data_IF_102516753859
#
_entry.id   IF_102516753859
#
_cell.length_a   1.000
_cell.length_b   1.000
_cell.length_c   1.000
_cell.angle_alpha   90.00
_cell.angle_beta   90.00
_cell.angle_gamma   90.00
#
_symmetry.space_group_name_H-M   'P 1'
#
loop_
_entity.id
_entity.type
_entity.pdbx_description
1 polymer ?
#
# COMPACT_ATOMS: atom_id res chain seq x y z
N UNK A 1 14.26 8.59 13.67
CA UNK A 1 13.03 8.11 13.10
C UNK A 1 13.46 6.21 12.65
N UNK A 2 13.79 5.49 13.94
CA UNK A 2 14.16 4.23 13.29
C UNK A 2 12.87 3.39 12.18
N UNK A 3 13.97 3.51 11.00
CA UNK A 3 12.91 2.18 9.84
C UNK A 3 12.64 1.10 10.09
N UNK A 4 12.09 -0.08 10.66
CA UNK A 4 11.86 -1.19 10.98
C UNK A 4 11.76 -1.57 9.20
N UNK A 5 12.80 -1.09 8.53
CA UNK A 5 13.07 -1.97 7.19
C UNK A 5 13.84 -3.19 6.95
N UNK A 6 12.90 -4.60 6.53
CA UNK A 6 13.92 -5.77 5.76
C UNK A 6 13.86 -5.89 4.26
N UNK A 7 12.58 -5.20 4.01
CA UNK A 7 12.67 -5.24 2.27
C UNK A 7 13.68 -4.65 1.53
N UNK A 8 14.42 -4.96 0.04
CA UNK A 8 15.30 -4.65 -0.80
C UNK A 8 14.59 -3.36 -0.88
N UNK A 9 13.84 -2.41 -0.43
CA UNK A 9 13.08 -1.02 -0.97
C UNK A 9 13.54 -0.25 0.08
N UNK A 10 14.26 0.98 0.25
CA UNK A 10 14.40 2.19 0.94
C UNK A 10 13.09 2.64 0.90
N UNK A 11 12.69 2.79 1.65
CA UNK A 11 11.32 3.25 2.30
C UNK A 11 11.53 4.90 2.78
N UNK A 12 10.15 5.85 1.37
CA UNK A 12 10.67 7.05 0.76
C UNK A 12 9.59 7.95 1.55
N UNK A 13 9.27 8.78 1.99
CA UNK A 13 8.53 10.03 2.41
C UNK A 13 8.47 11.12 1.78
N UNK A 14 7.05 11.49 0.54
CA UNK A 14 7.45 12.78 0.37
C UNK A 14 7.24 13.97 0.81
N UNK A 15 8.21 14.92 0.57
CA UNK A 15 8.32 16.32 1.20
C UNK A 15 8.19 17.19 0.86
N UNK A 16 7.31 18.57 1.44
CA UNK A 16 7.06 19.92 0.84
C UNK A 16 8.85 20.13 0.46
N UNK A 17 9.02 21.38 0.37
CA UNK A 17 9.81 22.40 -0.30
C UNK A 17 10.96 22.64 0.99
N UNK A 18 10.10 23.16 2.16
CA UNK A 18 10.97 23.06 3.42
C UNK A 18 11.21 21.36 4.06
N UNK A 19 11.20 20.74 3.34
CA UNK A 19 11.79 19.19 3.91
C UNK A 19 10.78 18.42 5.32
N UNK A 20 9.56 19.06 5.18
CA UNK A 20 8.52 18.41 5.93
C UNK A 20 8.00 17.80 5.46
N UNK A 21 7.66 15.98 6.04
CA UNK A 21 6.89 14.88 5.49
C UNK A 21 5.28 15.63 5.38
N UNK A 22 4.72 14.76 4.45
CA UNK A 22 3.59 14.76 4.26
C UNK A 22 2.80 14.34 5.61
N UNK A 23 1.59 14.78 6.09
CA UNK A 23 0.93 14.08 7.26
C UNK A 23 -0.15 12.74 6.58
N UNK A 24 -0.32 13.24 5.66
CA UNK A 24 -1.54 12.33 5.10
C UNK A 24 -1.50 11.35 3.94
N UNK A 25 0.20 11.50 2.94
CA UNK A 25 0.33 10.96 1.84
C UNK A 25 1.31 10.92 1.53
N UNK A 26 2.06 10.03 0.78
CA UNK A 26 3.19 10.33 -0.07
C UNK A 26 4.20 9.50 0.94
N UNK A 27 4.08 8.50 1.66
CA UNK A 27 5.06 7.09 2.29
C UNK A 27 4.53 6.61 1.26
N UNK A 28 5.55 5.68 0.91
CA UNK A 28 6.19 4.73 0.29
C UNK A 28 6.89 3.83 0.85
N UNK A 29 6.45 2.36 1.05
CA UNK A 29 6.62 1.29 1.77
C UNK A 29 6.29 0.30 1.40
N UNK A 30 7.01 -1.06 1.58
CA UNK A 30 6.59 -2.49 1.15
C UNK A 30 5.47 -3.29 2.41
N UNK A 31 4.68 -3.84 1.77
CA UNK A 31 3.66 -4.30 2.50
C UNK A 31 4.33 -5.37 4.12
N UNK A 32 5.43 -5.81 4.16
CA UNK A 32 6.44 -6.05 4.78
C UNK A 32 6.59 -4.85 6.06
N UNK A 33 7.29 -3.94 5.62
CA UNK A 33 7.12 -3.12 6.83
C UNK A 33 5.95 -2.33 7.22
N UNK A 34 4.69 -2.62 6.28
CA UNK A 34 3.13 -1.83 6.79
C UNK A 34 3.01 -2.80 7.90
N UNK A 35 3.65 -4.27 7.76
CA UNK A 35 2.86 -5.46 8.72
C UNK A 35 3.54 -5.33 9.68
N UNK A 36 4.56 -5.01 10.08
CA UNK A 36 5.95 -4.55 11.12
C UNK A 36 5.24 -3.14 11.50
N UNK A 37 5.03 -2.33 11.22
CA UNK A 37 4.50 -1.12 11.94
C UNK A 37 2.71 -2.00 12.17
N UNK A 38 2.34 -2.77 11.47
CA UNK A 38 1.02 -3.51 12.48
C UNK A 38 1.00 -4.11 13.67
N UNK A 39 2.25 -4.96 13.25
CA UNK A 39 2.52 -5.70 14.52
C UNK A 39 3.17 -5.35 15.85
N UNK A 40 3.70 -4.01 15.46
CA UNK A 40 4.41 -3.29 16.86
C UNK A 40 2.73 -2.44 17.24
N UNK A 41 2.02 -1.74 16.64
CA UNK A 41 0.79 -1.04 17.02
C UNK A 41 -0.28 -2.63 18.07
N UNK A 42 0.22 -4.09 17.28
CA UNK A 42 -0.46 -4.98 18.21
C UNK A 42 -0.41 -5.24 19.47
N UNK A 43 1.39 -5.19 19.43
CA UNK A 43 1.98 -5.50 20.81
C UNK A 43 2.15 -3.75 21.65
N UNK A 44 1.29 -2.98 21.79
CA UNK A 44 1.24 -2.18 22.29
C UNK A 44 1.99 -1.06 22.63
N UNK A 45 2.76 -0.89 21.21
CA UNK A 45 3.83 -0.27 20.83
C UNK A 45 5.35 -1.00 20.85
N UNK A 46 5.32 -1.83 21.21
CA UNK A 46 6.60 -2.68 21.05
C UNK A 46 7.39 -3.70 19.59
N UNK A 47 8.04 -3.77 19.17
CA UNK A 47 8.51 -4.28 18.30
C UNK A 47 10.24 -4.97 18.32
N UNK A 48 10.21 -5.88 18.62
CA UNK A 48 11.72 -6.43 18.82
C UNK A 48 12.14 -6.45 19.96
N UNK A 49 11.59 -6.57 20.93
CA UNK A 49 12.00 -6.22 22.46
C UNK A 49 12.38 -4.35 22.51
N UNK A 50 12.32 -3.28 21.41
CA UNK A 50 12.13 -1.90 21.91
C UNK A 50 10.82 -1.36 21.79
N UNK A 51 10.23 -0.57 22.58
CA UNK A 51 9.49 0.75 22.72
C UNK A 51 9.52 1.64 21.59
N UNK A 52 8.49 1.74 20.98
CA UNK A 52 8.17 2.63 19.78
C UNK A 52 6.99 3.78 20.05
N UNK A 53 5.99 3.24 21.18
CA UNK A 53 5.23 4.05 21.23
C UNK A 53 4.80 3.54 23.36
N UNK A 54 4.16 4.09 23.80
CA UNK A 54 3.43 3.52 24.89
C UNK A 54 2.00 3.10 24.68
N UNK A 55 2.12 2.12 25.71
CA UNK A 55 0.58 1.47 26.03
C UNK A 55 -0.32 1.96 25.69
N UNK A 56 -0.53 3.72 26.66
CA UNK A 56 -1.40 4.22 26.68
C UNK A 56 -1.82 5.08 25.54
N UNK A 57 -0.46 5.17 24.62
CA UNK A 57 -0.66 6.06 23.41
C UNK A 57 -1.76 5.19 22.88
N UNK A 58 -1.21 3.96 22.57
CA UNK A 58 -1.71 3.45 21.32
C UNK A 58 -3.66 2.71 21.87
N UNK A 59 -3.61 2.37 23.41
CA UNK A 59 -5.49 2.62 23.39
C UNK A 59 -5.98 4.17 23.10
N UNK A 60 -4.89 5.01 23.35
CA UNK A 60 -6.28 6.25 23.61
C UNK A 60 -6.13 6.37 22.03
N UNK A 61 -5.23 6.33 20.95
CA UNK A 61 -4.85 6.53 19.46
C UNK A 61 -5.89 5.49 18.84
N UNK A 62 -6.29 4.18 19.48
CA UNK A 62 -7.31 3.52 18.87
C UNK A 62 -8.57 3.34 19.58
N UNK A 63 -8.98 4.72 20.28
CA UNK A 63 -10.30 5.15 20.84
C UNK A 63 -10.89 6.12 20.29
N UNK A 64 -11.99 5.95 20.29
CA UNK A 64 -13.19 6.85 18.95
C UNK A 64 -13.13 8.16 19.71
N UNK A 65 -12.57 8.82 19.00
CA UNK A 65 -12.41 10.61 19.05
C UNK A 65 -13.50 11.31 18.19
N UNK A 66 -13.52 10.97 16.99
CA UNK A 66 -14.67 11.36 16.35
C UNK A 66 -15.51 10.20 15.76
N UNK A 67 -16.76 10.72 15.82
CA UNK A 67 -17.72 9.86 14.93
C UNK A 67 -17.91 10.49 13.56
N UNK A 68 -17.60 9.70 12.44
CA UNK A 68 -17.99 9.83 11.30
C UNK A 68 -19.87 9.73 10.78
N UNK A 69 -20.30 10.56 10.98
CA UNK A 69 -21.33 10.62 10.76
C UNK A 69 -22.10 10.36 9.42
N UNK A 70 -21.56 10.79 8.37
CA UNK A 70 -21.96 11.57 7.22
C UNK A 70 -22.10 10.13 6.46
N UNK A 71 -21.09 8.98 6.31
CA UNK A 71 -20.77 8.22 5.50
C UNK A 71 -22.02 7.26 4.72
N UNK A 72 -23.03 6.60 6.11
CA UNK A 72 -23.70 5.53 5.97
C UNK A 72 -22.82 4.29 5.88
N UNK A 73 -22.09 3.68 5.67
CA UNK A 73 -21.49 2.65 5.64
C UNK A 73 -20.61 2.51 7.53
N UNK A 74 -21.20 0.84 7.18
CA UNK A 74 -20.97 0.35 8.83
C UNK A 74 -19.49 0.53 9.15
N UNK A 75 -18.50 0.58 8.32
CA UNK A 75 -17.32 0.35 8.47
C UNK A 75 -16.64 2.13 8.92
N UNK A 76 -17.21 2.98 8.27
CA UNK A 76 -16.83 4.26 8.67
C UNK A 76 -17.14 5.05 9.80
N UNK A 77 -18.38 4.13 10.48
CA UNK A 77 -19.30 5.14 11.31
C UNK A 77 -19.28 4.37 12.77
N UNK A 78 -18.08 3.38 12.93
CA UNK A 78 -17.31 2.72 13.92
C UNK A 78 -16.75 3.73 15.21
N UNK A 79 -15.89 4.68 14.50
CA UNK A 79 -15.23 5.86 14.89
C UNK A 79 -13.78 6.25 14.74
N UNK A 80 -13.26 7.38 15.00
CA UNK A 80 -12.13 7.26 14.28
C UNK A 80 -11.02 7.71 15.41
N UNK A 81 -9.69 7.57 15.49
CA UNK A 81 -8.95 7.97 16.81
C UNK A 81 -7.99 8.66 16.10
N UNK A 82 -6.23 8.85 16.52
CA UNK A 82 -5.40 9.21 15.80
C UNK A 82 -5.21 8.63 14.64
N UNK A 83 -5.52 8.68 13.43
CA UNK A 83 -5.54 8.77 12.09
C UNK A 83 -5.60 6.71 12.16
N UNK A 84 -6.07 6.65 13.14
CA UNK A 84 -6.98 4.86 12.77
C UNK A 84 -8.41 4.82 13.25
N UNK A 85 -8.83 4.05 11.92
CA UNK A 85 -10.52 3.96 11.74
C UNK A 85 -10.53 2.37 12.91
N UNK A 86 -11.74 2.66 13.55
CA UNK A 86 -12.10 1.38 14.20
C UNK A 86 -13.23 0.90 13.47
N UNK A 87 -12.49 -0.40 13.38
CA UNK A 87 -13.59 -1.44 12.64
C UNK A 87 -14.98 -1.74 13.41
N UNK A 88 -16.28 -2.68 12.61
CA UNK A 88 -17.51 -2.49 13.25
C UNK A 88 -17.25 -3.26 14.11
N UNK A 89 -18.31 -3.74 15.16
CA UNK A 89 -18.16 -4.06 16.34
C UNK A 89 -18.74 -6.13 16.11
N UNK A 90 -18.64 -6.16 14.83
CA UNK A 90 -18.56 -7.85 14.94
C UNK A 90 -17.16 -8.47 14.34
N UNK A 91 -16.13 -7.19 14.06
CA UNK A 91 -14.78 -7.87 13.64
C UNK A 91 -13.68 -6.92 15.08
N UNK A 92 -14.45 -6.04 15.86
CA UNK A 92 -13.68 -5.17 16.82
C UNK A 92 -12.17 -4.81 15.93
N UNK A 93 -11.06 -4.65 16.92
CA UNK A 93 -9.75 -3.39 16.52
C UNK A 93 -9.60 -2.22 15.73
N UNK A 94 -8.97 -2.06 14.88
CA UNK A 94 -8.91 -0.44 14.67
C UNK A 94 -7.99 -1.04 13.04
N UNK A 95 -7.64 0.45 12.28
CA UNK A 95 -7.18 0.38 11.11
C UNK A 95 -6.35 1.45 10.74
N UNK A 96 -5.26 1.75 10.11
CA UNK A 96 -4.60 2.22 9.33
C UNK A 96 -5.72 2.46 7.38
N UNK A 97 -5.94 2.92 7.15
CA UNK A 97 -7.03 3.01 6.07
C UNK A 97 -6.75 4.20 5.13
N UNK A 98 -5.63 3.72 3.78
CA UNK A 98 -5.02 4.48 3.08
C UNK A 98 -6.29 4.53 1.55
N UNK A 99 -6.27 5.84 0.85
CA UNK A 99 -7.03 5.72 -0.23
C UNK A 99 -6.92 4.76 -1.24
N UNK A 100 -8.03 4.39 -1.73
CA UNK A 100 -7.65 2.69 -2.85
C UNK A 100 -7.03 1.54 -2.47
N UNK A 101 -7.85 1.23 -1.01
CA UNK A 101 -7.12 0.27 -0.56
C UNK A 101 -5.83 -0.51 0.54
N UNK A 102 -5.20 0.85 0.61
CA UNK A 102 -3.62 0.44 1.57
C UNK A 102 -4.23 0.51 3.08
N UNK A 103 -4.16 -1.13 3.20
CA UNK A 103 -4.99 -1.15 4.43
C UNK A 103 -3.95 -2.22 5.99
N UNK A 104 -4.04 -1.73 6.53
CA UNK A 104 -3.73 -2.36 8.02
C UNK A 104 -4.29 -2.48 9.27
N UNK A 105 -4.71 -3.63 8.63
CA UNK A 105 -5.62 -4.32 9.73
C UNK A 105 -5.34 -4.51 11.09
N UNK A 106 -5.33 -4.37 12.56
CA UNK A 106 -5.12 -4.67 13.29
C UNK A 106 -6.45 -5.22 14.48
N UNK A 107 -5.80 -6.67 14.82
CA UNK A 107 -7.27 -7.33 15.50
C UNK A 107 -6.51 -7.49 16.85
N UNK A 108 -6.53 -6.99 17.76
CA UNK A 108 -6.37 -7.19 19.05
C UNK A 108 -6.34 -8.55 19.94
N UNK A 109 -7.44 -8.64 19.96
CA UNK A 109 -8.51 -10.14 20.27
C UNK A 109 -7.98 -10.87 19.68
N UNK A 110 -7.89 -11.05 18.65
CA UNK A 110 -7.76 -12.40 17.68
C UNK A 110 -6.32 -12.81 17.79
N UNK A 111 -5.38 -11.33 18.09
CA UNK A 111 -3.74 -11.45 18.19
C UNK A 111 -3.31 -11.76 16.10
N UNK A 112 -3.92 -10.53 15.46
CA UNK A 112 -3.46 -10.92 13.72
C UNK A 112 -3.76 -9.19 13.29
N UNK A 113 -2.73 -8.96 11.92
CA UNK A 113 -2.36 -8.31 11.65
C UNK A 113 -2.18 -8.40 10.04
N UNK A 114 -3.57 -7.95 9.50
CA UNK A 114 -4.05 -8.01 8.04
C UNK A 114 -3.10 -6.63 7.11
N UNK A 115 -2.48 -7.20 6.21
CA UNK A 115 -2.34 -6.32 5.52
C UNK A 115 -2.05 -6.42 4.06
N UNK A 116 -3.14 -5.45 3.43
CA UNK A 116 -3.46 -5.44 1.86
C UNK A 116 -2.82 -3.53 1.43
N UNK A 117 -2.15 -3.97 0.46
CA UNK A 117 -2.33 -2.91 -0.76
C UNK A 117 -2.41 -2.98 -2.44
N UNK A 118 -3.58 -2.42 -2.13
CA UNK A 118 -3.90 -2.41 -3.74
C UNK A 118 -4.88 -1.43 -4.46
N UNK A 119 -4.60 -1.63 -5.01
CA UNK A 119 -5.50 -0.14 -6.46
C UNK A 119 -7.26 -0.82 -6.63
N UNK A 120 -7.97 -0.44 -5.41
CA UNK A 120 -9.37 -0.53 -5.20
C UNK A 120 -10.63 0.68 -4.72
N UNK A 121 -11.38 1.20 -6.06
CA UNK A 121 -11.82 1.57 -6.03
C UNK A 121 -13.63 1.66 -5.35
N UNK A 122 -13.85 0.81 -4.70
CA UNK A 122 -14.58 0.25 -3.89
C UNK A 122 -14.52 -0.44 -2.61
N UNK A 123 -14.14 0.50 -1.70
CA UNK A 123 -13.39 -0.10 -0.59
C UNK A 123 -13.95 -0.82 0.67
N UNK A 124 -15.44 -0.46 0.28
CA UNK A 124 -16.70 -1.53 1.31
C UNK A 124 -16.80 -2.49 1.06
N UNK A 125 -16.34 -2.87 -0.35
CA UNK A 125 -16.79 -4.57 -1.01
C UNK A 125 -14.95 -5.12 -0.62
N UNK A 126 -14.32 -4.40 -0.76
CA UNK A 126 -12.79 -5.15 -0.52
C UNK A 126 -12.84 -5.36 0.92
N UNK A 127 -13.32 -4.23 2.26
CA UNK A 127 -13.38 -4.83 3.49
C UNK A 127 -14.08 -5.79 3.75
N UNK A 128 -15.22 -6.08 3.10
CA UNK A 128 -16.74 -6.74 3.36
C UNK A 128 -15.41 -8.11 2.80
N UNK A 129 -14.64 -8.26 1.74
CA UNK A 129 -14.22 -9.94 0.78
C UNK A 129 -13.60 -10.07 1.98
N UNK A 130 -12.28 -9.06 2.75
CA UNK A 130 -11.45 -9.29 3.57
C UNK A 130 -11.46 -9.93 4.98
N UNK A 131 -12.99 -8.81 5.90
CA UNK A 131 -13.51 -9.45 6.69
C UNK A 131 -14.37 -10.85 6.37
N UNK A 132 -15.22 -11.42 5.34
CA UNK A 132 -15.57 -12.52 5.45
C UNK A 132 -14.93 -13.35 5.07
N UNK A 133 -13.78 -13.48 4.53
CA UNK A 133 -12.58 -14.45 4.44
C UNK A 133 -12.03 -14.54 6.17
N UNK A 134 -11.90 -13.69 6.95
CA UNK A 134 -10.83 -13.78 7.71
C UNK A 134 -11.88 -14.45 8.79
N UNK A 135 -13.23 -14.43 9.12
CA UNK A 135 -14.39 -15.14 9.47
C UNK A 135 -14.26 -15.99 8.97
N UNK A 136 -14.57 -16.94 7.76
CA UNK A 136 -14.34 -18.28 7.08
C UNK A 136 -12.75 -19.16 8.11
N UNK A 137 -11.60 -18.18 7.53
CA UNK A 137 -10.38 -18.89 8.19
C UNK A 137 -10.12 -19.50 9.37
N UNK A 138 -10.92 -18.63 10.30
CA UNK A 138 -10.75 -18.91 11.45
C UNK A 138 -11.27 -20.45 11.99
N UNK A 139 -12.59 -20.68 11.13
CA UNK A 139 -13.30 -22.13 11.20
C UNK A 139 -12.30 -23.04 10.35
N UNK A 140 -11.13 -22.93 9.49
CA UNK A 140 -10.35 -23.93 8.67
C UNK A 140 -8.74 -24.74 9.51
N UNK A 141 -8.30 -25.26 9.65
CA UNK A 141 -7.39 -26.20 10.02
C UNK A 141 -6.32 -25.72 9.65
N UNK A 142 -5.25 -25.81 10.58
CA UNK A 142 -3.69 -24.84 10.07
C UNK A 142 -3.07 -25.83 8.97
N UNK A 143 -3.46 -27.31 8.16
CA UNK A 143 -2.70 -27.94 7.55
C UNK A 143 -2.37 -27.51 6.44
N UNK A 144 -3.27 -26.47 5.80
CA UNK A 144 -2.81 -25.88 4.05
C UNK A 144 -2.31 -24.79 4.63
N UNK A 145 -1.68 -24.32 5.32
CA UNK A 145 -0.59 -23.38 5.52
C UNK A 145 0.50 -23.58 4.79
N UNK A 146 0.90 -24.09 4.22
CA UNK A 146 2.50 -24.89 3.28
C UNK A 146 1.77 -24.50 2.46
N UNK A 147 0.73 -24.70 1.76
CA UNK A 147 0.00 -25.57 0.33
C UNK A 147 -0.53 -23.86 -0.10
N UNK A 148 -0.91 -22.96 0.51
CA UNK A 148 -1.66 -21.93 0.75
C UNK A 148 -0.03 -21.09 0.16
N UNK A 149 1.01 -21.14 0.94
CA UNK A 149 2.54 -20.18 0.87
C UNK A 149 2.34 -20.46 -0.87
N UNK A 150 2.71 -21.73 -0.79
CA UNK A 150 3.12 -22.58 -2.00
C UNK A 150 2.56 -22.25 -3.25
N UNK A 151 1.00 -22.51 -3.05
CA UNK A 151 0.29 -21.69 -4.17
C UNK A 151 0.49 -19.96 -4.64
N UNK A 152 0.54 -19.41 -3.87
CA UNK A 152 0.53 -17.69 -3.69
C UNK A 152 2.08 -17.58 -3.90
N UNK A 153 3.21 -18.28 -3.46
CA UNK A 153 4.72 -17.65 -4.71
C UNK A 153 4.31 -18.23 -5.70
N UNK A 154 3.67 -19.08 -6.36
CA UNK A 154 3.80 -19.90 -7.58
C UNK A 154 2.57 -18.77 -8.72
N UNK A 155 1.32 -17.78 -7.69
CA UNK A 155 0.54 -17.65 -8.38
C UNK A 155 1.09 -15.74 -8.79
N UNK A 156 2.32 -15.16 -7.90
CA UNK A 156 3.21 -14.17 -8.16
C UNK A 156 4.07 -14.26 -8.67
N UNK A 157 4.69 -15.05 -9.21
CA UNK A 157 5.31 -15.24 -10.71
C UNK A 157 5.02 -14.17 -11.85
N UNK A 158 5.48 -13.14 -12.03
CA UNK A 158 5.40 -12.55 -12.82
C UNK A 158 5.54 -13.24 -14.38
N UNK A 159 4.72 -12.93 -15.18
CA UNK A 159 5.07 -13.50 -16.67
C UNK A 159 5.99 -12.86 -17.10
N UNK A 160 6.93 -13.91 -18.02
CA UNK A 160 7.74 -13.36 -19.09
C UNK A 160 7.33 -12.87 -20.28
N UNK A 161 7.26 -11.80 -21.00
CA UNK A 161 6.70 -12.01 -22.43
C UNK A 161 7.73 -11.29 -23.46
N UNK A 162 7.75 -11.98 -24.66
CA UNK A 162 8.49 -11.37 -25.42
C UNK A 162 8.81 -9.76 -25.51
N UNK A 163 10.38 -9.44 -25.93
CA UNK A 163 10.34 -7.78 -25.90
C UNK A 163 10.41 -7.78 -27.46
N UNK A 164 9.84 -6.72 -28.08
CA UNK A 164 10.02 -6.25 -29.32
C UNK A 164 11.18 -5.89 -29.69
N UNK A 165 11.02 -6.80 -31.03
CA UNK A 165 12.35 -6.37 -31.66
C UNK A 165 12.96 -4.53 -31.72
N UNK A 166 12.13 -3.98 -32.03
CA UNK A 166 11.90 -2.11 -32.57
C UNK A 166 11.18 -1.63 -31.92
N UNK A 167 11.79 -0.49 -31.77
CA UNK A 167 11.43 0.57 -31.04
C UNK A 167 10.10 1.04 -31.13
N UNK A 168 8.71 1.63 -30.55
CA UNK A 168 7.78 1.89 -30.85
C UNK A 168 7.21 3.35 -30.25
N UNK A 169 7.18 4.40 -31.54
CA UNK A 169 6.99 6.24 -30.93
C UNK A 169 5.94 6.20 -30.97
N UNK A 170 5.08 6.91 -30.27
CA UNK A 170 3.70 7.51 -29.90
C UNK A 170 4.23 9.43 -29.79
N UNK A 171 3.24 9.92 -30.79
CA UNK A 171 2.89 11.16 -30.22
C UNK A 171 1.77 11.64 -29.45
N UNK A 172 1.71 11.95 -28.04
CA UNK A 172 0.43 11.82 -27.71
C UNK A 172 -0.25 13.55 -28.55
N UNK A 173 -1.45 13.45 -28.11
CA UNK A 173 -2.38 14.40 -28.28
C UNK A 173 -2.25 15.43 -27.11
N UNK A 174 -2.72 16.55 -27.24
CA UNK A 174 -3.05 17.57 -26.01
C UNK A 174 -3.43 16.59 -24.50
N UNK A 175 -3.21 16.57 -23.52
CA UNK A 175 -3.76 15.78 -22.64
C UNK A 175 -3.48 16.61 -21.13
N UNK A 176 -4.55 16.09 -20.17
CA UNK A 176 -3.78 16.98 -18.97
C UNK A 176 -2.70 16.19 -18.03
N UNK A 177 -2.33 15.25 -18.69
CA UNK A 177 0.05 14.39 -17.49
C UNK A 177 0.11 15.39 -18.44
N UNK A 178 0.50 16.23 -19.85
CA UNK A 178 1.39 17.16 -20.25
C UNK A 178 2.22 16.08 -21.06
N UNK A 179 2.53 15.18 -21.65
CA UNK A 179 3.22 13.73 -22.03
C UNK A 179 2.82 14.53 -23.82
N UNK A 180 3.92 14.68 -24.01
CA UNK A 180 3.78 14.96 -25.50
C UNK A 180 4.28 13.41 -26.22
N UNK A 181 4.96 12.41 -25.88
CA UNK A 181 5.60 11.21 -26.97
C UNK A 181 5.61 10.44 -25.79
N UNK A 182 5.76 9.36 -26.15
CA UNK A 182 5.88 7.97 -25.26
C UNK A 182 6.95 6.95 -26.36
N UNK A 183 7.87 6.87 -25.92
CA UNK A 183 8.71 5.80 -26.97
C UNK A 183 8.80 4.39 -26.12
N UNK A 184 8.75 3.25 -26.61
CA UNK A 184 8.87 2.29 -26.09
C UNK A 184 10.66 1.59 -26.67
N UNK A 185 11.37 1.26 -26.45
CA UNK A 185 12.55 1.02 -26.54
C UNK A 185 13.25 -0.34 -25.47
N UNK A 186 13.44 -1.48 -27.07
CA UNK A 186 14.02 -3.04 -26.12
C UNK A 186 15.60 -2.63 -26.04
N UNK A 187 15.50 -3.00 -24.36
CA UNK A 187 16.92 -2.84 -24.05
C UNK A 187 17.46 -4.95 -23.56
N UNK A 188 17.82 -5.22 -24.23
CA UNK A 188 17.70 -6.87 -24.08
C UNK A 188 17.01 -7.51 -23.96
N UNK A 189 16.52 -7.92 -22.83
CA UNK A 189 15.35 -8.57 -22.53
C UNK A 189 14.26 -7.64 -21.64
N UNK A 190 14.18 -6.45 -21.35
CA UNK A 190 13.45 -5.56 -21.19
C UNK A 190 13.04 -4.22 -22.26
N UNK A 191 12.20 -3.71 -21.69
CA UNK A 191 11.81 -3.01 -22.39
C UNK A 191 11.62 -1.70 -21.42
N UNK A 192 12.16 -0.37 -22.66
CA UNK A 192 12.24 1.01 -21.45
C UNK A 192 11.64 1.16 -21.73
N UNK A 193 10.74 2.36 -21.66
CA UNK A 193 9.59 3.27 -21.52
C UNK A 193 10.20 4.77 -21.65
N UNK A 194 10.07 5.33 -22.44
CA UNK A 194 10.87 6.93 -22.18
C UNK A 194 9.34 7.73 -22.83
N UNK A 195 9.45 8.93 -21.84
CA UNK A 195 7.95 9.61 -21.81
C UNK A 195 8.87 11.16 -22.29
N UNK A 196 8.05 11.99 -22.89
CA UNK A 196 8.39 13.40 -23.17
C UNK A 196 7.37 14.32 -22.57
N UNK A 197 7.76 15.07 -21.82
CA UNK A 197 6.72 16.04 -20.64
C UNK A 197 7.30 16.85 -20.37
N UNK A 198 6.28 17.82 -19.66
CA UNK A 198 6.88 19.33 -19.25
C UNK A 198 8.36 19.29 -18.27
N UNK A 199 8.12 17.80 -17.65
CA UNK A 199 9.29 17.61 -17.20
C UNK A 199 10.87 17.40 -17.46
N UNK A 200 10.84 17.45 -19.04
CA UNK A 200 12.10 16.89 -19.72
C UNK A 200 11.40 15.39 -19.90
N UNK A 201 12.94 14.46 -20.23
CA UNK A 201 12.51 13.40 -20.61
C UNK A 201 12.65 12.41 -19.07
N UNK A 202 11.40 11.57 -19.44
CA UNK A 202 11.43 10.10 -18.37
C UNK A 202 11.76 9.11 -18.87
N UNK A 203 12.67 8.78 -18.02
CA UNK A 203 12.54 7.07 -18.34
C UNK A 203 12.37 6.17 -17.50
N UNK A 204 11.94 4.71 -17.83
CA UNK A 204 11.16 3.85 -16.81
C UNK A 204 11.52 2.70 -17.46
N UNK A 205 12.10 1.61 -16.58
CA UNK A 205 12.68 0.43 -16.91
C UNK A 205 11.39 -0.62 -16.49
N UNK A 206 11.19 -1.32 -17.51
CA UNK A 206 9.72 -2.63 -17.66
C UNK A 206 10.27 -3.55 -16.99
N UNK A 207 10.60 -4.05 -15.75
CA UNK A 207 10.89 -5.49 -15.42
C UNK A 207 10.15 -6.75 -16.26
N UNK A 208 10.69 -7.74 -17.06
CA UNK A 208 10.31 -8.53 -17.83
C UNK A 208 10.05 -10.29 -16.88
N UNK A 209 9.16 -10.33 -16.19
CA UNK A 209 8.88 -11.52 -14.79
C UNK A 209 9.99 -10.64 -13.82
N UNK A 210 10.04 -9.23 -13.39
CA UNK A 210 10.62 -9.07 -12.48
C UNK A 210 10.34 -7.60 -12.03
N UNK A 211 10.13 -7.21 -10.90
CA UNK A 211 9.82 -5.81 -10.73
C UNK A 211 11.18 -4.77 -10.27
N UNK A 212 11.06 -4.25 -11.60
CA UNK A 212 12.18 -2.72 -11.64
C UNK A 212 11.88 -1.60 -10.92
N UNK A 213 12.78 -1.00 -10.13
CA UNK A 213 12.54 0.42 -9.81
C UNK A 213 13.09 1.55 -10.52
N UNK A 214 12.19 2.43 -11.22
CA UNK A 214 12.53 3.29 -11.79
C UNK A 214 12.13 4.43 -11.19
N UNK A 215 13.03 5.84 -10.80
CA UNK A 215 12.78 7.41 -10.30
C UNK A 215 12.63 7.80 -11.56
N UNK A 216 10.98 8.47 -11.57
CA UNK A 216 10.92 9.51 -12.32
C UNK A 216 10.85 11.06 -11.83
N UNK A 217 10.64 12.09 -11.98
CA UNK A 217 10.70 13.21 -11.54
C UNK A 217 9.10 13.05 -11.47
N UNK A 218 8.64 13.48 -9.71
CA UNK A 218 7.00 13.58 -9.36
C UNK A 218 6.62 14.35 -10.56
N UNK A 219 5.41 13.70 -11.44
CA UNK A 219 4.15 14.16 -12.11
C UNK A 219 3.38 14.81 -10.87
N UNK A 220 3.84 16.02 -9.97
CA UNK A 220 2.64 16.51 -9.32
C UNK A 220 1.50 16.83 -10.04
N UNK A 221 0.44 16.46 -10.01
CA UNK A 221 -0.70 16.71 -10.35
C UNK A 221 -1.19 18.27 -9.61
N UNK A 222 -0.90 19.44 -10.28
CA UNK A 222 -1.26 20.40 -9.56
C UNK A 222 -2.83 20.41 -10.07
N UNK A 223 -3.75 20.55 -8.70
CA UNK A 223 -4.75 20.48 -8.42
C UNK A 223 -5.49 21.46 -9.66
N UNK A 224 -6.36 21.15 -10.55
CA UNK A 224 -7.41 22.53 -11.47
C UNK A 224 -7.85 23.35 -10.35
#
# INVERSE_FOLDING_TARGET
MYLISSSNSTPYWEKTADGICYGGVGLRVGADDVAKFGQMLLNGGVYNGVRFLSDEYIKDASSSHALDVNNGSADWVAGYGYQLWLNNKSIGGYRGDGAFGQLCIVLPEQKEVFVMLCECNNMQTELDAIFDYMKESRAADDTDFEEAIALTESTFAMPRTDVPKDSIHYICGVNHSRIFGISLVPEGDRLVMELDCDFGKQRIVCGNGEYVFSSIASMCLAPA
#
